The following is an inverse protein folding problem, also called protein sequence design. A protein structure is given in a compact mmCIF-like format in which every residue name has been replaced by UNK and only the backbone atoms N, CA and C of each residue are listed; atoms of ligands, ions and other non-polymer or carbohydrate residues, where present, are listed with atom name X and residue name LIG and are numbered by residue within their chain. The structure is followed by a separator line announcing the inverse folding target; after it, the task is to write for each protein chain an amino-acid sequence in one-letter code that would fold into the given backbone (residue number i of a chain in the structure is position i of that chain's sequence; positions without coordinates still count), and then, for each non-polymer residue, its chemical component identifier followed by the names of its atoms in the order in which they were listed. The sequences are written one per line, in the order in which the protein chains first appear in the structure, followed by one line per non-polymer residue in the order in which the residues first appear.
data_IF_120927312821
#
_entry.id   IF_120927312821
#
_cell.length_a   1.000
_cell.length_b   1.000
_cell.length_c   1.000
_cell.angle_alpha   90.00
_cell.angle_beta   90.00
_cell.angle_gamma   90.00
#
_symmetry.space_group_name_H-M   'P 1'
#
loop_
_entity.id
_entity.type
_entity.pdbx_description
1 polymer ?
#
# COMPACT_ATOMS: atom_id res chain seq x y z
N UNK A 1 4.33 0.83 -5.68
CA UNK A 1 3.18 0.55 -5.44
C UNK A 1 3.03 -0.86 -5.44
N UNK A 2 2.28 -1.94 -4.06
CA UNK A 2 1.72 -2.94 -4.05
C UNK A 2 0.79 -3.02 -4.49
N UNK A 3 0.43 -3.54 -5.58
CA UNK A 3 -0.87 -3.85 -6.33
C UNK A 3 -1.34 -4.94 -6.06
N UNK A 4 -2.29 -5.23 -5.62
CA UNK A 4 -2.81 -6.31 -5.07
C UNK A 4 -3.57 -7.06 -6.51
N UNK A 5 -3.09 -7.84 -7.22
CA UNK A 5 -3.13 -8.16 -8.60
C UNK A 5 -4.76 -9.23 -8.22
N UNK A 6 -6.05 -9.08 -8.29
CA UNK A 6 -6.79 -10.03 -8.32
C UNK A 6 -6.80 -10.84 -9.49
N UNK A 7 -6.69 -12.23 -9.32
CA UNK A 7 -6.31 -13.20 -10.44
C UNK A 7 -7.68 -12.79 -10.86
N UNK A 8 -7.70 -13.34 -12.33
CA UNK A 8 -8.70 -13.25 -13.42
C UNK A 8 -9.89 -14.49 -13.46
N UNK A 9 -9.45 -15.64 -12.58
CA UNK A 9 -10.51 -16.12 -11.59
C UNK A 9 -11.60 -15.98 -10.95
N UNK A 10 -11.28 -14.49 -10.71
CA UNK A 10 -12.02 -14.05 -8.99
C UNK A 10 -12.75 -12.64 -9.78
N UNK A 11 -12.57 -12.88 -11.07
CA UNK A 11 -13.09 -11.42 -11.95
C UNK A 11 -14.75 -12.30 -12.09
N UNK A 12 -15.31 -13.04 -11.88
CA UNK A 12 -16.76 -13.59 -11.61
C UNK A 12 -17.46 -13.05 -10.08
N UNK A 13 -17.05 -12.84 -9.20
CA UNK A 13 -17.40 -12.64 -7.88
C UNK A 13 -17.59 -10.94 -8.04
N UNK A 14 -18.80 -10.46 -8.03
CA UNK A 14 -20.00 -9.49 -8.16
C UNK A 14 -18.99 -8.07 -7.29
N UNK A 15 -18.37 -8.80 -6.21
CA UNK A 15 -18.02 -7.71 -4.87
C UNK A 15 -16.59 -6.95 -5.42
N UNK A 16 -15.58 -8.31 -6.24
CA UNK A 16 -14.17 -7.49 -6.78
C UNK A 16 -14.51 -6.69 -7.46
N UNK A 17 -15.36 -6.79 -8.42
CA UNK A 17 -15.49 -6.54 -9.79
C UNK A 17 -16.36 -5.10 -9.94
N UNK A 18 -16.64 -4.69 -8.57
CA UNK A 18 -16.97 -3.22 -8.49
C UNK A 18 -16.50 -2.16 -7.89
N UNK A 19 -15.03 -2.72 -7.24
CA UNK A 19 -14.03 -1.84 -7.14
C UNK A 19 -13.06 -1.87 -8.13
N UNK A 20 -12.67 -3.08 -8.85
CA UNK A 20 -11.34 -3.05 -9.84
C UNK A 20 -12.21 -2.43 -11.15
N UNK A 21 -13.37 -2.49 -11.46
CA UNK A 21 -13.80 -1.51 -12.89
C UNK A 21 -13.53 -0.49 -12.72
N UNK A 22 -12.87 0.33 -11.80
CA UNK A 22 -12.71 1.51 -11.71
C UNK A 22 -11.48 2.14 -11.72
N UNK A 23 -10.61 0.94 -11.10
CA UNK A 23 -9.12 1.49 -11.03
C UNK A 23 -8.82 1.15 -12.42
N UNK A 24 -7.33 1.56 -13.31
CA UNK A 24 -7.18 1.75 -14.60
C UNK A 24 -6.18 0.41 -14.21
N UNK A 25 -5.64 0.17 -15.37
CA UNK A 25 -4.64 -0.73 -15.17
C UNK A 25 -3.37 -0.10 -14.87
N UNK A 26 -3.05 -1.12 -13.47
CA UNK A 26 -1.14 -0.06 -13.40
C UNK A 26 -0.38 -0.72 -14.64
N UNK A 27 0.16 0.13 -15.19
CA UNK A 27 1.39 -0.44 -15.78
C UNK A 27 2.48 -0.72 -15.59
N UNK A 28 2.38 -0.76 -14.38
CA UNK A 28 3.79 -1.39 -13.39
C UNK A 28 3.67 -2.64 -12.87
N UNK A 29 4.41 -3.58 -13.48
CA UNK A 29 4.43 -5.28 -13.47
C UNK A 29 5.17 -5.56 -12.44
N UNK A 30 5.97 -4.51 -11.75
CA UNK A 30 6.73 -5.13 -10.51
C UNK A 30 6.80 -4.94 -9.22
N UNK A 31 6.52 -5.85 -8.40
CA UNK A 31 6.28 -5.82 -7.11
C UNK A 31 6.92 -6.27 -6.23
N UNK A 32 7.10 -6.07 -5.13
CA UNK A 32 7.87 -6.26 -3.52
C UNK A 32 6.67 -6.79 -2.67
N UNK A 33 7.25 -7.34 -1.83
CA UNK A 33 6.29 -8.05 -0.40
C UNK A 33 7.06 -6.48 0.35
N UNK A 34 6.01 -5.99 1.01
CA UNK A 34 6.24 -5.15 2.42
C UNK A 34 7.31 -5.45 3.27
N UNK A 35 7.34 -6.73 4.03
CA UNK A 35 8.70 -6.99 4.45
C UNK A 35 9.82 -7.37 4.14
N UNK A 36 9.74 -7.35 2.46
CA UNK A 36 10.78 -7.33 1.66
C UNK A 36 11.12 -5.96 1.30
N UNK A 37 10.56 -4.87 1.44
CA UNK A 37 10.76 -3.56 0.90
C UNK A 37 12.69 -3.09 1.42
N UNK A 38 12.54 -3.40 2.60
CA UNK A 38 14.30 -2.81 2.91
C UNK A 38 15.27 -3.48 2.28
N UNK A 39 15.03 -4.82 2.40
CA UNK A 39 15.93 -6.01 1.62
C UNK A 39 16.34 -5.34 0.26
N UNK A 40 15.21 -5.22 -0.58
CA UNK A 40 14.88 -4.94 -1.96
C UNK A 40 15.95 -3.52 -2.13
N UNK A 41 15.90 -2.58 -1.20
CA UNK A 41 16.55 -1.45 -1.33
C UNK A 41 17.82 -2.12 -0.96
N UNK A 42 18.15 -2.26 -0.19
CA UNK A 42 19.46 -2.20 0.52
C UNK A 42 20.24 -3.49 -0.26
N UNK A 43 19.97 -4.43 -0.67
CA UNK A 43 20.28 -5.72 -1.15
C UNK A 43 19.94 -5.75 -2.65
N UNK A 44 19.49 -5.59 -3.12
CA UNK A 44 19.03 -6.45 -4.38
C UNK A 44 20.53 -7.03 -5.09
N UNK A 45 20.13 -7.86 -6.31
CA UNK A 45 18.44 -8.39 -6.34
C UNK A 45 18.08 -9.40 -5.35
N UNK A 46 16.85 -8.85 -5.50
CA UNK A 46 16.18 -10.27 -3.98
C UNK A 46 15.02 -11.16 -4.78
N UNK A 47 14.98 -12.75 -4.53
CA UNK A 47 13.76 -13.74 -4.57
C UNK A 47 13.56 -14.25 -3.24
N UNK A 48 12.13 -14.29 -3.95
CA UNK A 48 10.76 -14.87 -3.08
C UNK A 48 9.84 -16.02 -4.32
N UNK A 49 9.01 -16.86 -3.09
CA UNK A 49 8.14 -17.50 -3.61
C UNK A 49 6.88 -16.24 -3.39
N UNK A 50 5.74 -16.31 -4.13
CA UNK A 50 4.68 -15.98 -4.18
C UNK A 50 4.10 -16.48 -3.33
N UNK A 51 3.37 -15.28 -2.29
CA UNK A 51 2.51 -15.99 -1.05
C UNK A 51 1.49 -15.34 -0.85
N UNK A 52 0.96 -15.28 -1.94
CA UNK A 52 -0.41 -14.72 -2.23
C UNK A 52 -1.81 -15.48 -1.54
N UNK A 53 -2.36 -15.13 -0.77
CA UNK A 53 -3.62 -15.49 0.20
C UNK A 53 -4.77 -16.25 -0.96
N UNK A 54 -4.95 -15.12 -2.06
CA UNK A 54 -6.39 -15.43 -2.99
C UNK A 54 -5.92 -15.95 -3.99
N UNK A 55 -4.28 -16.16 -4.57
CA UNK A 55 -3.90 -16.42 -5.81
C UNK A 55 -4.00 -18.38 -5.69
N UNK A 56 -4.24 -18.97 -7.30
CA UNK A 56 -4.52 -20.47 -6.99
C UNK A 56 -3.23 -20.58 -6.65
N UNK A 57 -2.91 -22.39 -6.32
CA UNK A 57 -2.14 -23.05 -5.77
C UNK A 57 -0.78 -22.86 -7.15
N UNK A 58 -1.13 -22.91 -8.07
CA UNK A 58 -0.07 -23.00 -9.07
C UNK A 58 0.74 -21.23 -8.76
N UNK A 59 -0.11 -20.91 -8.68
CA UNK A 59 0.68 -18.75 -8.85
C UNK A 59 1.47 -18.52 -7.17
N UNK A 60 1.19 -19.44 -5.89
CA UNK A 60 1.54 -19.25 -4.76
C UNK A 60 3.12 -19.99 -4.37
N UNK A 61 3.41 -20.75 -5.68
CA UNK A 61 4.69 -21.65 -5.93
C UNK A 61 5.56 -20.53 -7.07
N UNK A 62 5.54 -20.09 -7.62
CA UNK A 62 6.29 -19.10 -8.81
C UNK A 62 7.45 -18.11 -8.20
N UNK A 63 8.61 -18.19 -8.03
CA UNK A 63 9.79 -17.66 -7.95
C UNK A 63 9.36 -15.92 -8.92
N UNK A 64 9.51 -14.97 -7.35
CA UNK A 64 9.26 -13.54 -7.97
C UNK A 64 10.87 -13.01 -7.91
N UNK A 65 11.48 -12.24 -8.36
CA UNK A 65 12.83 -11.61 -8.65
C UNK A 65 12.72 -10.04 -8.29
N UNK A 66 13.32 -9.49 -7.65
CA UNK A 66 13.28 -7.74 -7.64
C UNK A 66 14.91 -7.53 -7.78
N UNK A 67 15.24 -6.42 -8.80
CA UNK A 67 14.78 -6.04 -9.80
C UNK A 67 14.14 -7.01 -10.70
N UNK A 68 12.62 -7.14 -11.48
CA UNK A 68 12.46 -8.02 -12.34
C UNK A 68 12.91 -7.50 -13.43
N UNK A 69 13.15 -8.71 -14.83
CA UNK A 69 14.31 -8.07 -15.98
C UNK A 69 13.57 -7.08 -16.63
N UNK A 70 14.40 -6.05 -16.71
CA UNK A 70 14.22 -5.13 -17.29
C UNK A 70 13.67 -3.60 -16.65
N UNK A 71 13.22 -4.11 -15.07
CA UNK A 71 12.52 -3.40 -14.22
C UNK A 71 13.92 -2.41 -13.37
N UNK A 72 13.48 -1.10 -12.71
CA UNK A 72 14.75 -0.37 -12.29
C UNK A 72 14.45 -0.81 -10.79
N UNK A 73 15.38 -0.49 -9.68
CA UNK A 73 15.65 -0.08 -8.53
C UNK A 73 14.49 0.69 -8.14
N UNK A 74 14.36 0.81 -6.74
CA UNK A 74 13.52 1.66 -5.98
C UNK A 74 14.50 2.90 -5.33
N UNK A 75 14.09 4.04 -6.19
CA UNK A 75 14.85 5.51 -6.45
C UNK A 75 14.00 6.34 -5.15
N UNK A 76 12.32 6.26 -5.21
CA UNK A 76 11.56 6.85 -4.60
C UNK A 76 10.74 6.52 -3.66
N UNK A 77 10.24 6.77 -2.68
CA UNK A 77 9.47 6.49 -1.72
C UNK A 77 8.23 7.52 -1.75
N UNK A 78 7.07 6.72 -1.90
CA UNK A 78 5.76 7.55 -1.10
C UNK A 78 4.84 7.24 -0.49
N UNK A 79 5.21 7.70 0.62
CA UNK A 79 4.12 7.23 1.47
C UNK A 79 2.59 7.88 2.36
N UNK A 80 1.36 7.21 2.07
CA UNK A 80 0.31 7.41 2.27
C UNK A 80 -0.26 7.30 3.91
N UNK A 81 0.78 6.32 4.04
CA UNK A 81 0.41 5.64 5.83
C UNK A 81 1.40 5.30 5.92
N UNK A 82 2.08 5.72 6.74
CA UNK A 82 3.23 6.04 7.51
C UNK A 82 3.08 5.36 8.96
N UNK A 83 3.80 3.76 8.92
CA UNK A 83 3.81 3.60 10.15
C UNK A 83 4.39 1.97 9.99
N UNK A 84 4.95 1.76 8.64
CA UNK A 84 6.11 0.22 8.52
C UNK A 84 6.92 0.38 9.77
N UNK A 85 7.58 1.30 10.02
CA UNK A 85 9.21 0.77 11.16
C UNK A 85 8.24 0.68 12.76
N UNK A 86 7.30 0.70 12.72
CA UNK A 86 6.70 0.60 14.01
C UNK A 86 5.32 -0.97 13.78
N UNK A 87 5.15 -0.98 12.43
CA UNK A 87 4.48 -2.03 12.10
C UNK A 87 4.94 -3.28 11.89
N UNK A 88 5.86 -3.16 11.07
CA UNK A 88 6.42 -4.39 10.35
C UNK A 88 7.94 -5.08 11.02
N UNK A 89 8.37 -6.13 10.51
CA UNK A 89 9.56 -6.61 11.07
C UNK A 89 10.91 -5.81 10.71
N UNK A 90 11.97 -5.94 11.76
CA UNK A 90 13.27 -4.91 11.51
C UNK A 90 13.33 -3.71 11.50
N UNK A 91 12.72 -3.00 12.03
CA UNK A 91 12.71 -1.70 12.31
C UNK A 91 14.49 -1.23 12.00
N UNK A 92 15.37 -1.61 12.51
CA UNK A 92 16.72 -0.96 12.04
C UNK A 92 17.37 -1.28 10.20
N UNK A 93 16.77 -2.34 10.04
CA UNK A 93 16.55 -2.57 8.37
C UNK A 93 15.85 -1.29 7.30
N UNK A 94 14.66 -1.15 8.04
CA UNK A 94 13.99 0.10 7.67
C UNK A 94 14.39 1.15 7.47
N UNK A 95 15.28 1.56 8.67
CA UNK A 95 15.87 2.97 9.12
C UNK A 95 17.07 2.92 8.08
N UNK A 96 17.57 1.70 8.22
CA UNK A 96 18.85 1.54 7.06
C UNK A 96 18.43 2.20 5.91
N UNK A 97 17.24 1.59 4.83
CA UNK A 97 17.09 1.51 3.52
C UNK A 97 16.47 2.96 3.33
N UNK A 98 15.61 3.63 4.17
CA UNK A 98 15.47 5.01 4.27
C UNK A 98 16.48 6.08 4.27
N UNK A 99 17.37 5.63 4.71
CA UNK A 99 18.44 6.96 4.63
C UNK A 99 19.70 6.00 3.71
N UNK A 100 19.81 4.62 2.53
CA UNK A 100 20.23 4.51 1.58
C UNK A 100 20.34 5.69 0.89
N UNK A 101 21.69 5.59 0.42
CA UNK A 101 21.70 6.69 -0.72
C UNK A 101 20.84 6.39 -2.14
N UNK A 102 20.45 4.78 -1.95
CA UNK A 102 19.77 4.89 -3.81
C UNK A 102 18.10 5.58 -3.58
N UNK A 103 17.86 5.89 -2.62
CA UNK A 103 16.64 6.70 -2.67
C UNK A 103 16.80 8.30 -2.45
N UNK A 104 16.21 8.94 -3.71
CA UNK A 104 16.91 9.92 -4.02
C UNK A 104 15.98 11.14 -3.61
N UNK A 105 15.02 10.59 -3.26
CA UNK A 105 13.46 11.24 -2.87
C UNK A 105 12.73 10.16 -2.02
N UNK A 106 12.15 11.01 -0.83
CA UNK A 106 11.03 10.14 0.01
C UNK A 106 10.10 11.43 0.46
N UNK A 107 8.59 10.62 0.03
CA UNK A 107 7.53 11.54 0.21
C UNK A 107 6.36 11.16 1.62
N UNK A 108 6.07 11.78 2.47
CA UNK A 108 5.11 11.64 3.46
C UNK A 108 3.95 12.19 3.56
N UNK A 109 2.93 11.50 2.96
CA UNK A 109 1.33 12.03 3.08
C UNK A 109 0.87 11.67 4.21
N UNK A 110 1.06 12.84 5.76
CA UNK A 110 0.38 11.97 6.88
C UNK A 110 -0.24 13.04 7.54
N UNK A 111 -1.19 12.49 8.78
CA UNK A 111 -1.38 13.60 9.43
C UNK A 111 -0.71 13.54 10.68
N UNK A 112 0.21 13.12 11.23
CA UNK A 112 0.87 13.18 11.97
C UNK A 112 2.48 12.80 11.91
N UNK A 113 3.36 13.46 11.98
CA UNK A 113 4.94 13.49 11.89
C UNK A 113 5.42 12.48 13.24
N UNK A 114 5.12 11.26 12.42
CA UNK A 114 5.60 9.65 13.32
C UNK A 114 6.02 9.00 12.50
N UNK A 115 6.93 8.17 13.15
CA UNK A 115 7.73 6.92 12.41
C UNK A 115 8.57 7.05 10.90
N UNK A 116 7.74 6.80 10.14
CA UNK A 116 8.80 6.68 8.74
C UNK A 116 8.72 8.37 8.25
N UNK A 117 7.38 9.04 8.70
CA UNK A 117 7.69 10.48 8.14
C UNK A 117 8.83 11.02 8.83
N UNK A 118 9.52 10.49 9.98
CA UNK A 118 11.10 11.36 10.56
C UNK A 118 11.81 11.08 9.35
N UNK A 119 11.38 9.96 8.32
CA UNK A 119 12.28 10.13 7.22
C UNK A 119 12.08 10.79 6.43
N UNK A 120 11.00 11.39 5.84
CA UNK A 120 11.01 11.81 4.65
C UNK A 120 11.33 12.95 4.34
N UNK A 121 12.42 13.61 3.18
CA UNK A 121 12.42 14.53 2.49
C UNK A 121 11.64 16.12 2.75
N UNK A 122 10.52 15.12 1.93
CA UNK A 122 9.25 15.98 2.26
C UNK A 122 7.86 15.30 2.99
N UNK A 123 7.20 16.64 3.57
CA UNK A 123 6.22 16.51 4.36
C UNK A 123 4.74 16.89 4.42
N UNK A 124 3.88 16.22 3.45
CA UNK A 124 2.57 16.60 3.11
C UNK A 124 1.90 16.36 4.17
N UNK A 125 1.36 17.44 4.53
CA UNK A 125 -0.11 17.51 6.10
C UNK A 125 -1.14 16.83 5.55
N UNK A 126 -2.11 15.87 5.56
CA UNK A 126 -2.91 15.42 5.37
C UNK A 126 -4.01 15.49 6.48
N UNK A 127 -5.28 15.98 5.80
CA UNK A 127 -6.53 15.99 6.87
C UNK A 127 -6.87 15.04 7.53
N UNK A 128 -7.47 15.16 8.35
CA UNK A 128 -8.04 14.22 9.48
C UNK A 128 -9.14 13.48 8.77
N UNK A 129 -9.77 12.74 9.39
CA UNK A 129 -11.34 11.95 9.14
C UNK A 129 -12.07 13.25 9.35
N UNK A 130 -12.11 14.22 10.16
CA UNK A 130 -13.09 14.71 11.19
C UNK A 130 -12.86 16.39 9.69
N UNK A 131 -11.70 16.70 9.13
CA UNK A 131 -11.37 17.76 8.11
C UNK A 131 -12.01 17.25 6.69
N UNK A 132 -12.20 16.45 6.53
CA UNK A 132 -12.48 16.17 5.20
C UNK A 132 -13.90 15.04 4.99
N UNK A 133 -14.22 15.26 3.39
CA UNK A 133 -15.46 14.50 3.18
C UNK A 133 -14.86 13.19 2.61
N UNK A 134 -15.55 11.93 2.70
CA UNK A 134 -14.80 10.98 2.53
C UNK A 134 -15.83 9.64 2.14
N UNK A 135 -15.70 9.27 1.12
CA UNK A 135 -16.45 7.74 1.06
C UNK A 135 -15.63 6.33 1.57
N UNK A 136 -16.18 5.98 2.52
CA UNK A 136 -15.33 4.62 2.83
C UNK A 136 -16.72 3.45 2.57
N UNK A 137 -15.72 2.23 1.57
CA UNK A 137 -16.73 1.04 1.42
C UNK A 137 -15.81 -0.08 2.34
N UNK A 138 -16.11 -0.49 3.34
CA UNK A 138 -16.12 -1.50 4.39
C UNK A 138 -16.76 -2.80 4.09
N UNK A 139 -16.22 -4.06 3.71
CA UNK A 139 -17.07 -4.69 3.57
C UNK A 139 -17.04 -5.86 4.68
N UNK A 140 -17.85 -5.73 5.88
CA UNK A 140 -18.23 -6.34 7.09
C UNK A 140 -17.21 -7.95 7.14
N UNK A 141 -16.66 -8.41 5.58
CA UNK A 141 -15.80 -9.63 5.66
C UNK A 141 -14.59 -9.44 6.51
N UNK A 142 -13.78 -8.31 6.16
CA UNK A 142 -12.84 -7.79 7.16
C UNK A 142 -12.30 -7.94 8.42
N UNK A 143 -13.39 -7.50 8.77
CA UNK A 143 -13.51 -7.50 10.24
C UNK A 143 -14.18 -9.05 10.92
N UNK A 144 -14.63 -9.75 10.31
CA UNK A 144 -15.01 -11.37 10.58
C UNK A 144 -13.95 -12.77 10.02
N UNK A 145 -12.56 -12.50 9.09
CA UNK A 145 -12.08 -12.80 8.74
C UNK A 145 -12.36 -13.95 7.79
N UNK A 146 -13.98 -13.92 7.34
CA UNK A 146 -14.09 -14.70 6.73
C UNK A 146 -14.64 -14.25 5.04
N UNK A 147 -13.99 -14.27 3.93
CA UNK A 147 -14.20 -14.31 2.59
C UNK A 147 -15.69 -13.63 2.12
N UNK A 148 -15.73 -13.33 1.73
CA UNK A 148 -17.06 -13.00 0.64
C UNK A 148 -18.44 -13.37 0.40
N UNK A 149 -18.83 -14.65 0.69
CA UNK A 149 -19.83 -15.03 1.21
C UNK A 149 -21.11 -14.05 1.69
N UNK A 150 -20.76 -13.05 2.10
CA UNK A 150 -22.17 -12.27 3.12
C UNK A 150 -21.74 -11.25 2.16
N UNK A 151 -22.68 -10.77 1.28
CA UNK A 151 -22.97 -9.99 0.05
C UNK A 151 -23.19 -8.17 0.93
N UNK A 152 -23.01 -7.55 2.02
CA UNK A 152 -23.84 -6.55 2.90
C UNK A 152 -22.39 -5.67 2.98
N UNK A 153 -22.10 -5.49 1.61
CA UNK A 153 -21.31 -3.75 1.44
C UNK A 153 -21.93 -2.66 2.24
N UNK A 154 -20.94 -1.90 3.18
CA UNK A 154 -22.09 -0.69 3.98
C UNK A 154 -20.99 0.56 2.97
N UNK A 155 -21.50 0.92 2.94
CA UNK A 155 -20.75 2.42 2.00
C UNK A 155 -21.09 3.33 3.06
N UNK A 156 -20.23 3.82 3.62
CA UNK A 156 -20.42 5.14 4.41
C UNK A 156 -19.66 6.47 4.09
N UNK A 157 -20.64 7.13 3.92
CA UNK A 157 -20.06 8.75 3.60
C UNK A 157 -19.63 9.32 4.83
N UNK A 158 -18.99 10.04 5.04
CA UNK A 158 -18.04 10.69 5.84
C UNK A 158 -18.32 12.29 5.80
N UNK A 159 -18.78 12.71 6.20
CA UNK A 159 -19.12 14.40 6.23
C UNK A 159 -17.92 15.29 7.45
N UNK A 160 -17.53 16.21 6.27
CA UNK A 160 -16.57 17.28 6.99
C UNK A 160 -17.38 17.85 8.23
N UNK A 161 -16.53 17.35 9.41
CA UNK A 161 -17.74 18.12 10.76
C UNK A 161 -16.28 19.49 10.71
N UNK A 162 -15.21 19.49 10.72
CA UNK A 162 -14.61 20.94 10.82
C UNK A 162 -13.85 21.27 9.90
N UNK A 163 -13.29 22.36 9.48
CA UNK A 163 -12.67 22.79 8.40
C UNK A 163 -10.97 22.66 8.33
N UNK A 164 -10.63 22.23 7.53
CA UNK A 164 -8.97 21.59 7.45
C UNK A 164 -8.20 22.81 8.65
N UNK A 165 -7.29 22.33 9.56
CA UNK A 165 -6.09 22.73 10.37
C UNK A 165 -5.22 22.91 9.35
N UNK A 166 -4.59 24.34 10.04
CA UNK A 166 -3.18 24.89 9.26
C UNK A 166 -3.01 24.53 7.93
N UNK A 167 -2.06 24.11 7.38
CA UNK A 167 -2.05 23.42 5.75
C UNK A 167 -2.62 22.19 5.44
N UNK A 168 -3.06 21.47 6.31
CA UNK A 168 -3.77 20.36 5.17
C UNK A 168 -4.56 20.28 4.68
N UNK A 169 -4.64 19.65 3.61
CA UNK A 169 -5.38 19.26 2.52
C UNK A 169 -5.79 17.94 2.93
N UNK A 170 -6.70 17.90 1.72
CA UNK A 170 -7.58 16.33 1.49
C UNK A 170 -6.84 15.89 0.54
N UNK A 171 -6.52 14.05 0.32
CA UNK A 171 -6.24 13.29 -0.52
C UNK A 171 -6.55 13.19 -1.62
N UNK A 172 -7.54 13.72 -1.86
CA UNK A 172 -8.94 14.08 -3.04
C UNK A 172 -8.50 15.55 -3.84
#
# INVERSE_FOLDING_TARGET
DVTIRVPDKMKGIPMINRGASVIPDNPVKQTIYQTLVPKAILDPPIHWYSGRIWAPVEEQFIQLTYPMPGGSEVHMIWWDTVSNMANWNNTNQWARAYRSPKIECSVAQTIFLENDALFADIVLPACTQLEREDFSYEGLPFAMGRGSDVGNFVAVYMKQCIKPLYESKSDY
#
